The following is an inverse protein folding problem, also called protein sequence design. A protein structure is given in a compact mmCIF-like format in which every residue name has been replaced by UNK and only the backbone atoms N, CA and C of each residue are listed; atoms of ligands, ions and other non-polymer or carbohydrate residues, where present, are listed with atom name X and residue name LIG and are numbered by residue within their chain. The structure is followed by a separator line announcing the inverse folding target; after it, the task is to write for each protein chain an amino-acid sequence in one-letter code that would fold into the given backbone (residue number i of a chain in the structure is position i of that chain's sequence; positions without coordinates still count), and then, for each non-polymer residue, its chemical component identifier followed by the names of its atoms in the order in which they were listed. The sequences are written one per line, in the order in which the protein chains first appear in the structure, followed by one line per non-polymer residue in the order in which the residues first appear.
data_IF_236863580873
#
_entry.id   IF_236863580873
#
_cell.length_a   1.000
_cell.length_b   1.000
_cell.length_c   1.000
_cell.angle_alpha   90.00
_cell.angle_beta   90.00
_cell.angle_gamma   90.00
#
_symmetry.space_group_name_H-M   'P 1'
#
loop_
_entity.id
_entity.type
_entity.pdbx_description
1 polymer ?
#
# COMPACT_ATOMS: atom_id res chain seq x y z
N UNK A 1 19.59 9.36 -0.44
CA UNK A 1 18.27 8.82 -1.05
C UNK A 1 18.97 8.32 -2.68
N UNK A 2 19.67 9.15 -3.31
CA UNK A 2 19.71 8.25 -4.63
C UNK A 2 20.53 7.00 -4.19
N UNK A 3 22.13 7.56 -3.57
CA UNK A 3 22.97 6.03 -3.49
C UNK A 3 22.63 5.43 -2.32
N UNK A 4 21.21 4.94 -1.65
CA UNK A 4 20.83 4.57 -0.85
C UNK A 4 19.84 3.29 -1.41
N UNK A 5 19.31 4.22 -2.85
CA UNK A 5 18.54 3.29 -3.65
C UNK A 5 19.30 2.67 -4.44
N UNK A 6 20.18 3.04 -4.53
CA UNK A 6 21.36 2.04 -5.87
C UNK A 6 22.14 0.46 -5.19
N UNK A 7 22.27 0.89 -3.78
CA UNK A 7 23.02 -0.14 -2.68
C UNK A 7 21.54 -0.73 -2.43
N UNK A 8 20.45 -0.99 -1.95
CA UNK A 8 19.40 -1.74 -1.95
C UNK A 8 19.31 -2.29 -3.06
N UNK A 9 19.51 -1.69 -4.41
CA UNK A 9 18.94 -2.37 -5.96
C UNK A 9 20.22 -3.45 -5.86
N UNK A 10 21.53 -2.73 -5.83
CA UNK A 10 22.43 -3.71 -6.06
C UNK A 10 22.15 -4.97 -4.96
N UNK A 11 22.01 -4.89 -3.61
CA UNK A 11 21.66 -5.79 -2.83
C UNK A 11 20.42 -6.84 -3.32
N UNK A 12 19.22 -6.04 -3.60
CA UNK A 12 18.27 -7.22 -4.22
C UNK A 12 18.60 -7.94 -5.66
N UNK A 13 19.54 -7.23 -6.53
CA UNK A 13 19.45 -8.00 -7.97
C UNK A 13 20.55 -9.20 -7.54
N UNK A 14 21.50 -8.41 -6.25
CA UNK A 14 22.08 -9.95 -6.10
C UNK A 14 21.82 -11.39 -5.83
N UNK A 15 20.39 -10.84 -4.37
CA UNK A 15 20.10 -11.96 -3.90
C UNK A 15 19.35 -12.25 -4.59
N UNK A 16 18.70 -11.94 -5.71
CA UNK A 16 17.58 -12.66 -6.76
C UNK A 16 17.85 -13.32 -7.65
N UNK A 17 19.20 -12.52 -8.74
CA UNK A 17 19.10 -12.86 -9.99
C UNK A 17 18.88 -12.19 -10.75
N UNK A 18 18.04 -11.18 -10.86
CA UNK A 18 17.23 -10.39 -11.45
C UNK A 18 17.01 -8.99 -11.10
N UNK A 19 16.50 -8.20 -12.45
CA UNK A 19 16.50 -6.97 -12.65
C UNK A 19 15.30 -6.50 -11.19
N UNK A 20 16.28 -5.44 -9.93
CA UNK A 20 15.11 -4.75 -9.41
C UNK A 20 14.72 -3.24 -9.54
N UNK A 21 13.24 -3.38 -9.10
CA UNK A 21 13.07 -1.43 -8.71
C UNK A 21 13.05 -1.23 -7.25
N UNK A 22 13.73 -0.30 -7.00
CA UNK A 22 13.42 0.49 -5.87
C UNK A 22 12.42 1.46 -5.91
N UNK A 23 11.61 1.84 -4.73
CA UNK A 23 11.39 2.79 -4.78
C UNK A 23 10.75 3.27 -2.88
N UNK A 24 11.01 5.00 -2.47
CA UNK A 24 10.81 5.15 -1.09
C UNK A 24 9.19 5.06 -1.09
N UNK A 25 8.57 4.58 0.19
CA UNK A 25 7.24 4.26 0.46
C UNK A 25 7.46 5.10 2.11
N UNK A 26 6.94 6.08 1.84
CA UNK A 26 6.66 6.91 3.28
C UNK A 26 4.95 7.05 3.62
N UNK A 27 4.73 5.86 5.01
CA UNK A 27 3.62 5.83 5.04
C UNK A 27 3.19 6.68 5.93
N UNK A 28 2.15 7.43 5.59
CA UNK A 28 1.34 8.46 6.01
C UNK A 28 0.04 8.25 6.72
N UNK A 29 -0.90 7.35 6.42
CA UNK A 29 -2.10 7.01 6.34
C UNK A 29 -2.54 5.38 6.01
N UNK A 30 -3.13 4.67 6.57
CA UNK A 30 -3.69 3.53 6.43
C UNK A 30 -4.96 3.62 6.41
N UNK A 31 -5.51 3.01 5.55
CA UNK A 31 -6.83 3.05 4.87
C UNK A 31 -7.25 0.89 5.45
N UNK A 32 -7.92 0.80 6.10
CA UNK A 32 -8.63 -0.62 6.27
C UNK A 32 -9.84 -0.24 6.17
N UNK A 33 -10.16 -2.06 5.15
CA UNK A 33 -11.41 -2.21 4.73
C UNK A 33 -11.39 -3.85 4.94
N UNK A 34 -11.31 -4.05 6.09
CA UNK A 34 -11.79 -5.55 6.59
C UNK A 34 -12.73 -5.89 7.72
N UNK A 35 -13.20 -6.80 7.45
CA UNK A 35 -14.57 -7.27 8.58
C UNK A 35 -13.97 -7.05 9.60
N UNK A 36 -14.74 -6.37 11.07
CA UNK A 36 -14.41 -6.68 12.49
C UNK A 36 -12.87 -5.81 12.72
N UNK A 37 -12.92 -5.01 12.17
CA UNK A 37 -11.54 -4.16 12.57
C UNK A 37 -11.87 -2.64 11.80
N UNK A 38 -12.65 -2.01 12.92
CA UNK A 38 -13.07 -0.61 12.31
C UNK A 38 -11.98 0.01 13.53
N UNK A 39 -11.19 0.96 13.05
CA UNK A 39 -10.34 1.93 13.96
C UNK A 39 -11.20 3.31 14.80
N UNK A 40 -12.72 2.80 14.86
CA UNK A 40 -13.04 3.82 15.69
C UNK A 40 -12.40 3.59 17.40
N UNK A 41 -12.30 2.06 17.69
CA UNK A 41 -11.99 2.14 18.76
C UNK A 41 -10.38 2.34 19.27
N UNK A 42 -9.50 2.88 18.86
CA UNK A 42 -8.42 4.31 18.76
C UNK A 42 -8.40 5.31 18.69
N UNK A 43 -9.65 5.88 18.48
CA UNK A 43 -9.61 7.03 18.26
C UNK A 43 -9.74 7.85 19.96
N UNK A 44 -9.09 9.03 19.37
CA UNK A 44 -9.00 9.72 20.82
C UNK A 44 -10.14 10.45 21.54
N UNK A 45 -10.40 10.65 23.16
CA UNK A 45 -11.69 10.89 23.47
C UNK A 45 -12.43 12.34 22.32
N UNK A 46 -11.37 13.10 22.52
CA UNK A 46 -11.77 14.46 21.98
C UNK A 46 -12.28 14.13 20.51
N UNK A 47 -11.70 13.20 19.44
CA UNK A 47 -12.13 13.01 18.42
C UNK A 47 -13.86 12.46 18.63
N UNK A 48 -13.80 11.49 19.58
CA UNK A 48 -15.21 11.21 20.05
C UNK A 48 -16.39 11.95 20.28
N UNK A 49 -15.75 12.90 21.10
CA UNK A 49 -17.02 13.88 21.41
C UNK A 49 -17.40 14.96 19.89
N UNK A 50 -16.05 15.07 18.98
CA UNK A 50 -16.36 16.26 18.24
C UNK A 50 -17.12 15.48 17.26
N UNK A 51 -17.25 14.02 16.90
CA UNK A 51 -17.80 13.40 16.39
C UNK A 51 -19.55 12.99 16.51
N UNK A 52 -19.49 13.27 17.94
CA UNK A 52 -20.97 13.09 18.29
C UNK A 52 -21.62 14.68 18.14
N UNK A 53 -21.10 15.31 18.62
CA UNK A 53 -21.52 17.05 18.10
C UNK A 53 -21.61 17.29 16.93
N UNK A 54 -20.68 16.68 15.90
CA UNK A 54 -21.39 16.66 14.40
C UNK A 54 -22.24 15.89 13.48
N UNK A 55 -22.57 15.43 14.51
CA UNK A 55 -23.88 13.97 14.19
C UNK A 55 -24.65 15.12 13.63
N UNK A 56 -25.18 15.75 13.90
CA UNK A 56 -26.76 16.73 12.67
C UNK A 56 -26.35 17.12 11.65
N UNK A 57 -24.75 17.12 11.36
CA UNK A 57 -24.44 17.22 10.13
C UNK A 57 -24.00 15.91 9.34
N UNK A 58 -23.98 14.98 9.57
CA UNK A 58 -24.24 13.86 9.33
C UNK A 58 -25.20 13.14 8.57
N UNK A 59 -26.25 13.91 9.24
CA UNK A 59 -27.47 13.45 8.40
C UNK A 59 -27.80 14.31 7.40
N UNK A 60 -28.15 15.36 6.96
CA UNK A 60 -27.90 16.12 5.71
C UNK A 60 -26.62 15.82 5.03
N UNK A 61 -25.75 15.66 5.03
CA UNK A 61 -24.27 14.61 4.48
C UNK A 61 -24.61 13.01 4.23
N UNK A 62 -25.21 12.39 4.79
CA UNK A 62 -25.69 11.16 4.56
C UNK A 62 -27.10 11.08 3.23
N UNK A 63 -27.45 12.03 3.40
CA UNK A 63 -28.74 12.09 2.60
C UNK A 63 -28.25 12.59 1.21
N UNK A 64 -27.35 13.47 0.76
CA UNK A 64 -26.74 14.26 -0.40
C UNK A 64 -25.72 12.69 -0.42
N UNK A 65 -25.18 11.85 -0.11
CA UNK A 65 -23.80 10.65 -0.33
C UNK A 65 -25.09 9.87 -0.97
N UNK A 66 -26.75 9.93 -0.44
CA UNK A 66 -27.39 8.83 -0.89
C UNK A 66 -27.75 9.01 -1.79
N UNK A 67 -28.15 10.68 -2.22
CA UNK A 67 -28.77 11.31 -3.55
C UNK A 67 -27.56 10.97 -5.00
N UNK A 68 -26.47 10.92 -3.89
CA UNK A 68 -25.55 10.91 -5.34
C UNK A 68 -24.85 9.28 -5.76
N UNK A 69 -25.79 8.57 -4.80
CA UNK A 69 -25.44 6.96 -4.95
C UNK A 69 -26.68 6.48 -5.92
N UNK A 70 -27.86 6.85 -5.63
CA UNK A 70 -29.12 6.73 -6.29
C UNK A 70 -28.92 7.33 -7.82
N UNK A 71 -28.08 8.28 -8.04
CA UNK A 71 -27.89 9.44 -9.42
C UNK A 71 -26.39 8.51 -10.10
N UNK A 72 -25.80 6.61 -9.67
CA UNK A 72 -24.46 6.19 -9.67
C UNK A 72 -23.19 7.46 -9.83
N UNK A 73 -23.18 8.55 -8.87
CA UNK A 73 -22.28 9.08 -8.94
C UNK A 73 -21.68 8.62 -8.12
N UNK A 74 -20.68 8.25 -7.93
CA UNK A 74 -19.28 8.22 -7.09
C UNK A 74 -18.49 9.15 -6.76
N UNK A 75 -17.88 9.68 -5.85
CA UNK A 75 -17.52 10.88 -5.30
C UNK A 75 -15.85 10.26 -5.51
N UNK A 76 -15.18 10.43 -5.86
CA UNK A 76 -13.87 9.43 -6.13
C UNK A 76 -12.88 10.66 -5.34
N UNK A 77 -12.92 10.54 -4.13
CA UNK A 77 -11.57 10.86 -3.21
C UNK A 77 -10.27 10.60 -3.74
N UNK A 78 -9.95 11.75 -4.04
CA UNK A 78 -8.11 11.45 -4.25
C UNK A 78 -7.37 10.95 -3.36
N UNK A 79 -6.73 9.99 -3.35
CA UNK A 79 -6.07 8.62 -2.48
C UNK A 79 -4.24 9.51 -2.28
N UNK A 80 -4.76 10.15 -0.89
CA UNK A 80 -3.60 10.52 -0.70
C UNK A 80 -1.86 9.72 -0.96
N UNK A 81 -0.99 10.35 -1.38
CA UNK A 81 0.63 9.75 -1.60
C UNK A 81 1.00 9.28 0.07
N UNK A 82 1.40 8.15 0.31
CA UNK A 82 1.96 7.75 1.52
C UNK A 82 0.19 6.65 2.03
N UNK A 83 -0.86 6.26 1.74
CA UNK A 83 -2.05 5.76 1.57
C UNK A 83 -1.59 4.34 1.51
N UNK A 84 -1.39 3.63 2.57
CA UNK A 84 -1.60 1.93 2.07
C UNK A 84 -2.92 1.79 2.51
N UNK A 85 -3.73 1.31 1.59
CA UNK A 85 -4.94 0.94 1.46
C UNK A 85 -4.85 -0.78 1.46
N UNK A 86 -5.58 -1.32 2.07
CA UNK A 86 -5.75 -3.09 2.80
C UNK A 86 -7.24 -3.44 2.55
N UNK A 87 -7.89 -4.42 1.67
CA UNK A 87 -8.86 -4.37 1.35
C UNK A 87 -8.95 -6.06 1.70
N UNK A 88 -9.53 -6.97 2.52
CA UNK A 88 -10.30 -8.03 2.48
C UNK A 88 -11.10 -8.58 3.05
N UNK A 89 -11.75 -9.53 2.68
CA UNK A 89 -12.83 -10.68 2.95
C UNK A 89 -13.16 -10.80 4.17
N UNK A 90 -11.44 -11.59 5.07
CA UNK A 90 -11.69 -12.34 5.68
C UNK A 90 -11.14 -11.51 6.83
N UNK A 91 -11.47 -11.71 8.46
CA UNK A 91 -10.67 -11.51 9.33
C UNK A 91 -9.42 -11.90 10.05
N UNK A 92 -9.02 -12.85 9.49
CA UNK A 92 -7.49 -13.28 9.69
C UNK A 92 -6.92 -13.38 8.17
N UNK A 93 -5.89 -13.81 8.34
CA UNK A 93 -5.06 -14.21 6.83
C UNK A 93 -3.86 -13.39 6.49
N UNK A 94 -3.01 -13.87 5.56
CA UNK A 94 -1.36 -13.42 5.26
C UNK A 94 -1.56 -11.58 5.02
N UNK A 95 -2.70 -11.13 4.73
CA UNK A 95 -3.16 -9.88 4.48
C UNK A 95 -3.11 -9.10 5.49
N UNK A 96 -3.91 -9.69 6.68
CA UNK A 96 -4.03 -8.53 8.17
C UNK A 96 -2.27 -8.85 8.73
N UNK A 97 -1.74 -10.14 8.61
CA UNK A 97 -0.31 -10.32 9.13
C UNK A 97 0.71 -8.92 8.25
N UNK A 98 0.21 -9.13 7.10
CA UNK A 98 1.12 -7.85 6.69
C UNK A 98 0.63 -6.84 6.84
N UNK A 99 -0.74 -5.93 7.11
CA UNK A 99 -1.58 -4.83 8.17
C UNK A 99 -0.37 -4.54 9.48
N UNK A 100 -0.20 -5.70 10.23
CA UNK A 100 0.20 -5.61 11.55
C UNK A 100 1.72 -5.32 11.24
N UNK A 101 2.48 -6.08 10.50
CA UNK A 101 3.67 -6.09 10.14
C UNK A 101 3.85 -4.09 10.03
N UNK A 102 3.16 -4.22 8.35
CA UNK A 102 3.38 -2.36 8.27
C UNK A 102 2.58 -1.80 9.22
N UNK A 103 1.93 -1.85 10.51
CA UNK A 103 1.12 -1.05 11.26
C UNK A 103 2.81 -0.81 12.07
N UNK A 104 3.44 -1.87 12.71
CA UNK A 104 4.84 -1.84 13.83
C UNK A 104 5.91 -1.41 13.02
N UNK A 105 6.17 -1.07 11.59
CA UNK A 105 7.14 -1.23 10.74
C UNK A 105 7.41 0.55 10.74
N UNK A 106 8.70 0.63 10.50
CA UNK A 106 9.33 2.52 10.35
C UNK A 106 7.87 3.08 9.57
N UNK A 107 7.80 4.57 9.32
CA UNK A 107 7.57 5.32 8.66
C UNK A 107 8.14 5.36 7.34
N UNK A 108 9.02 5.71 7.25
CA UNK A 108 10.33 5.58 6.27
C UNK A 108 10.85 4.07 6.00
N UNK A 109 10.14 3.24 4.91
CA UNK A 109 10.62 2.28 4.20
C UNK A 109 11.03 2.20 2.66
N UNK A 110 11.86 1.50 2.27
CA UNK A 110 11.78 1.18 1.09
C UNK A 110 11.00 0.31 0.05
N UNK A 111 10.55 0.10 -1.13
CA UNK A 111 9.79 -0.76 -1.69
C UNK A 111 10.48 -1.42 -2.66
N UNK A 112 11.28 -2.68 -2.28
CA UNK A 112 11.77 -3.25 -3.55
C UNK A 112 11.04 -4.39 -4.05
N UNK A 113 11.09 -4.58 -5.37
CA UNK A 113 9.95 -5.42 -6.59
C UNK A 113 10.74 -5.52 -8.03
N UNK A 114 10.96 -7.07 -8.21
CA UNK A 114 11.39 -7.83 -8.76
C UNK A 114 10.42 -8.43 -10.17
N UNK A 115 10.96 -8.83 -10.66
CA UNK A 115 10.25 -10.07 -11.68
C UNK A 115 9.92 -11.07 -11.03
N UNK A 116 10.00 -11.40 -9.62
CA UNK A 116 9.19 -12.45 -8.79
C UNK A 116 9.05 -12.16 -7.48
N UNK A 117 9.54 -10.74 -7.30
CA UNK A 117 9.52 -10.82 -5.69
C UNK A 117 9.08 -9.33 -5.82
N UNK A 118 8.26 -8.84 -4.08
CA UNK A 118 8.09 -8.03 -3.76
C UNK A 118 8.89 -7.77 -2.05
N UNK A 119 9.92 -7.27 -1.49
CA UNK A 119 10.40 -7.04 -0.22
C UNK A 119 9.77 -5.58 0.48
N UNK A 120 9.93 -5.33 1.78
CA UNK A 120 9.26 -3.82 2.11
C UNK A 120 10.96 -4.07 3.30
N UNK A 121 11.74 -3.16 2.55
CA UNK A 121 12.95 -3.01 3.69
C UNK A 121 13.11 -1.78 4.37
N UNK A 122 13.84 -1.94 5.91
CA UNK A 122 14.05 -0.77 6.17
C UNK A 122 15.39 -0.58 6.02
N UNK A 123 15.70 1.09 6.27
CA UNK A 123 16.98 1.58 6.21
C UNK A 123 17.69 0.36 7.32
N UNK A 124 18.93 0.08 6.69
CA UNK A 124 20.30 -0.85 8.14
C UNK A 124 20.66 0.38 8.73
N UNK A 125 19.96 1.12 9.67
CA UNK A 125 21.46 2.04 10.50
C UNK A 125 21.78 1.42 11.22
N UNK A 126 23.08 1.69 11.09
CA UNK A 126 24.18 1.18 11.41
C UNK A 126 25.25 -0.10 10.38
N UNK A 127 24.45 -0.68 9.86
CA UNK A 127 25.19 -2.43 9.72
C UNK A 127 25.18 -2.15 8.15
N UNK A 128 25.00 -1.42 7.03
CA UNK A 128 25.60 -1.51 5.72
C UNK A 128 24.63 -2.20 4.81
N UNK A 129 23.92 -2.94 5.26
CA UNK A 129 23.31 -4.24 4.60
C UNK A 129 21.15 -3.23 5.41
N UNK A 130 20.49 -3.59 3.85
CA UNK A 130 18.86 -3.66 4.10
C UNK A 130 18.51 -4.67 4.77
N UNK A 131 17.34 -4.13 6.00
CA UNK A 131 16.68 -5.25 6.60
C UNK A 131 15.32 -5.57 6.74
N UNK A 132 15.46 -6.60 5.87
CA UNK A 132 14.16 -7.08 5.47
C UNK A 132 12.74 -7.23 6.75
N UNK A 133 11.73 -6.43 6.49
CA UNK A 133 10.63 -6.95 7.33
C UNK A 133 9.70 -7.28 7.56
N UNK A 134 9.63 -7.18 5.67
CA UNK A 134 8.62 -8.12 5.21
C UNK A 134 8.77 -8.48 3.48
N UNK A 135 8.48 -9.97 3.11
CA UNK A 135 8.48 -10.55 1.65
C UNK A 135 7.56 -11.01 1.27
N UNK A 136 7.08 -10.91 -0.17
CA UNK A 136 5.67 -11.91 -0.61
C UNK A 136 6.49 -13.32 -0.68
N UNK A 137 6.05 -14.28 -0.22
CA UNK A 137 6.36 -15.59 -0.40
C UNK A 137 5.86 -15.82 -1.75
N UNK A 138 5.83 -17.42 -1.93
CA UNK A 138 5.40 -17.93 -3.58
C UNK A 138 4.21 -17.45 -4.34
N UNK A 139 3.00 -17.27 -3.36
CA UNK A 139 1.47 -17.81 -3.12
C UNK A 139 0.96 -16.65 -3.43
N UNK A 140 1.85 -15.16 -3.49
CA UNK A 140 1.69 -14.13 -3.57
C UNK A 140 1.14 -13.61 -5.11
N UNK A 141 0.33 -13.00 -5.62
CA UNK A 141 0.54 -12.04 -7.04
C UNK A 141 0.67 -10.76 -6.66
N UNK A 142 1.65 -10.08 -7.56
CA UNK A 142 2.18 -8.91 -7.30
C UNK A 142 1.36 -8.55 -8.92
N UNK A 143 1.06 -6.77 -8.54
CA UNK A 143 0.45 -6.37 -9.92
C UNK A 143 1.18 -4.98 -10.02
N UNK A 144 2.33 -4.41 -10.89
CA UNK A 144 2.63 -3.28 -10.59
C UNK A 144 1.52 -2.49 -11.68
N UNK A 145 0.58 -1.83 -11.57
CA UNK A 145 -0.34 -0.98 -12.50
C UNK A 145 0.13 0.22 -12.33
N UNK A 146 0.50 0.67 -13.62
CA UNK A 146 0.83 2.20 -13.99
C UNK A 146 -0.36 2.85 -14.04
N UNK A 147 -0.35 4.05 -13.28
CA UNK A 147 -1.21 5.66 -13.74
C UNK A 147 -2.47 5.17 -13.03
N UNK A 148 -2.52 3.90 -12.10
CA UNK A 148 -4.23 3.47 -11.37
C UNK A 148 -4.01 4.43 -9.87
N UNK A 149 -5.74 5.18 -10.24
CA UNK A 149 -5.81 6.32 -9.36
C UNK A 149 -5.80 5.69 -8.17
N UNK A 150 -5.99 4.43 -7.40
CA UNK A 150 -5.82 4.05 -6.09
C UNK A 150 -4.68 3.77 -5.56
N UNK A 151 -3.40 3.50 -6.94
CA UNK A 151 -1.86 3.07 -6.51
C UNK A 151 -1.39 2.07 -7.22
N UNK A 152 0.10 2.66 -7.67
CA UNK A 152 0.79 2.22 -8.42
C UNK A 152 1.31 0.95 -8.24
N UNK A 153 1.27 0.04 -7.09
CA UNK A 153 1.49 -0.88 -6.63
C UNK A 153 0.44 -1.90 -5.88
N UNK A 154 0.22 -2.85 -6.16
CA UNK A 154 -0.91 -3.88 -5.52
C UNK A 154 -0.28 -5.13 -5.82
N UNK A 155 -0.60 -5.50 -4.59
CA UNK A 155 -0.40 -7.15 -3.44
C UNK A 155 -2.09 -7.80 -3.60
N UNK A 156 -2.12 -8.98 -4.17
CA UNK A 156 -2.96 -10.16 -3.86
C UNK A 156 -2.56 -11.22 -3.37
N UNK A 157 -3.23 -11.45 -2.17
CA UNK A 157 -3.57 -12.62 -1.74
C UNK A 157 -4.27 -13.71 -2.06
N UNK A 158 -4.73 -15.11 -2.33
CA UNK A 158 -5.29 -15.88 -2.96
C UNK A 158 -6.73 -15.92 -2.37
N UNK A 159 -6.69 -15.53 -0.76
CA UNK A 159 -8.05 -15.26 -0.28
C UNK A 159 -8.96 -13.57 -0.48
N UNK A 160 -8.92 -13.53 -1.20
CA UNK A 160 -9.35 -12.34 -1.53
C UNK A 160 -8.64 -10.68 -1.04
N UNK A 161 -7.50 -10.91 -0.75
CA UNK A 161 -6.68 -9.86 0.28
C UNK A 161 -6.39 -8.88 -0.89
N UNK A 162 -6.34 -7.81 -0.63
CA UNK A 162 -5.51 -6.93 -1.28
C UNK A 162 -5.20 -5.65 -1.29
N UNK A 163 -3.63 -5.20 -1.20
CA UNK A 163 -2.96 -4.31 -0.52
C UNK A 163 -2.51 -3.39 -1.52
N UNK A 164 -2.85 -1.95 -1.87
CA UNK A 164 -2.41 -0.94 -2.47
C UNK A 164 -1.92 0.29 -1.90
N UNK A 165 -0.63 0.49 -2.90
CA UNK A 165 0.00 1.10 -2.17
C UNK A 165 0.29 2.92 -2.91
N UNK A 166 -0.19 3.92 -2.74
CA UNK A 166 -0.08 5.24 -3.33
C UNK A 166 1.10 5.80 -2.84
N UNK A 167 2.01 5.75 -4.16
CA UNK A 167 3.05 6.24 -4.33
C UNK A 167 3.50 7.61 -4.34
N UNK A 168 4.57 8.51 -4.04
CA UNK A 168 4.81 9.76 -5.18
C UNK A 168 4.64 9.57 -6.72
N UNK A 169 4.19 10.69 -7.35
CA UNK A 169 4.58 10.82 -8.79
C UNK A 169 6.03 10.39 -9.33
N UNK A 170 6.71 10.89 -8.52
CA UNK A 170 7.98 10.34 -8.75
C UNK A 170 8.20 9.08 -8.65
N UNK A 171 7.58 8.64 -7.69
CA UNK A 171 8.49 6.71 -7.58
C UNK A 171 7.17 5.89 -8.45
N UNK A 172 5.72 6.63 -8.43
CA UNK A 172 4.72 6.09 -9.60
C UNK A 172 5.30 5.69 -11.17
N UNK A 173 6.42 7.01 -11.33
CA UNK A 173 6.86 7.36 -12.38
C UNK A 173 7.93 6.30 -12.82
N UNK A 174 8.72 5.94 -11.50
CA UNK A 174 10.13 5.06 -11.48
C UNK A 174 8.92 3.17 -11.83
N UNK A 175 8.42 3.21 -10.96
CA UNK A 175 7.57 1.76 -11.22
C UNK A 175 6.65 0.97 -12.29
N UNK A 176 6.25 3.00 -13.16
CA UNK A 176 5.70 2.76 -14.59
C UNK A 176 6.69 2.17 -15.33
N UNK A 177 7.57 3.40 -15.39
CA UNK A 177 9.16 2.90 -16.22
C UNK A 177 9.65 1.08 -16.17
N UNK A 178 9.46 0.59 -14.84
CA UNK A 178 9.76 -0.68 -14.61
C UNK A 178 8.97 -1.56 -15.31
N UNK A 179 7.69 -1.37 -15.14
CA UNK A 179 6.78 -1.90 -15.47
C UNK A 179 6.64 -2.18 -17.07
N UNK A 180 6.83 -0.94 -18.21
CA UNK A 180 6.57 -0.59 -19.19
C UNK A 180 7.90 -1.59 -20.16
N UNK A 181 9.36 -1.77 -18.92
CA UNK A 181 10.40 -2.62 -19.57
C UNK A 181 9.87 -4.26 -19.67
N UNK A 182 8.86 -4.41 -19.40
CA UNK A 182 8.51 -5.51 -19.20
C UNK A 182 7.37 -6.07 -19.61
N UNK A 183 6.58 -5.39 -20.86
CA UNK A 183 5.24 -5.18 -21.40
C UNK A 183 3.90 -4.67 -20.88
N UNK A 184 3.17 -4.03 -21.04
CA UNK A 184 1.90 -3.51 -20.63
C UNK A 184 1.21 -4.19 -19.13
N UNK A 185 0.93 -3.82 -18.69
CA UNK A 185 0.00 -4.17 -17.15
C UNK A 185 0.65 -5.71 -16.73
N UNK A 186 2.32 -5.24 -16.48
CA UNK A 186 2.76 -6.50 -15.18
C UNK A 186 2.03 -7.12 -14.54
N UNK A 187 1.28 -8.04 -14.64
CA UNK A 187 0.61 -9.10 -13.98
C UNK A 187 0.79 -10.82 -14.02
N UNK A 188 1.37 -11.67 -12.84
CA UNK A 188 1.08 -12.39 -12.38
C UNK A 188 2.78 -12.80 -12.71
N UNK A 189 3.33 -13.27 -11.14
CA UNK A 189 4.33 -14.18 -11.12
C UNK A 189 3.26 -15.66 -10.92
N UNK A 190 3.22 -16.50 -11.31
CA UNK A 190 3.12 -18.14 -11.38
C UNK A 190 4.72 -18.50 -11.97
#
# INVERSE_FOLDING_TARGET
MNQERESIRGWATALWGEPAGVVAFQRKRFKLTLPNRQDIGTWSIGKKILYVLAFPIFIPYAIILYVLNFWEIYPKWPTRTGTLTVRGTLPYGPAIDFVDLMKKAPKKSWVVFSRSHVVFVQDGLDQGAPVPFWQSGPELNVELTPGAEEGALRIYWPEHGQAVLKLSEEEEALVRSFAQSYGEGWSRFR
#
